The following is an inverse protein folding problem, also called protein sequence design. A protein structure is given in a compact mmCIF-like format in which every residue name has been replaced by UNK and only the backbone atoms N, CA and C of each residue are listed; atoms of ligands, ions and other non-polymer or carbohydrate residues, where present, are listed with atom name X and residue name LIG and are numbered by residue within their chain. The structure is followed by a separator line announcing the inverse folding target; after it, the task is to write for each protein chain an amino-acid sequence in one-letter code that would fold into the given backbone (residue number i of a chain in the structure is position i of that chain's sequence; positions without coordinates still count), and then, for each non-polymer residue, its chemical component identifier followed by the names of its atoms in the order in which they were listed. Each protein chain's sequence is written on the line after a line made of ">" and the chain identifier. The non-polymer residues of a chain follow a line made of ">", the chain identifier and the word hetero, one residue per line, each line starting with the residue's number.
data_IF_917007199616
#
_entry.id   IF_917007199616
#
_cell.length_a   1.000
_cell.length_b   1.000
_cell.length_c   1.000
_cell.angle_alpha   90.00
_cell.angle_beta   90.00
_cell.angle_gamma   90.00
#
_symmetry.space_group_name_H-M   'P 1'
#
loop_
_entity.id
_entity.type
_entity.pdbx_description
1 polymer ?
#
# COMPACT_ATOMS: atom_id res chain seq x y z
N UNK A 1 -12.73 21.26 1.83
CA UNK A 1 -14.00 21.25 1.01
C UNK A 1 -14.45 19.99 0.77
N UNK A 2 -14.06 19.49 0.27
CA UNK A 2 -14.31 18.12 -0.46
C UNK A 2 -14.95 17.07 0.62
N UNK A 3 -14.77 17.14 1.93
CA UNK A 3 -15.40 16.56 2.79
C UNK A 3 -16.96 17.00 3.26
N UNK A 4 -17.34 17.92 3.25
CA UNK A 4 -18.22 18.91 3.81
C UNK A 4 -19.32 18.90 2.27
N UNK A 5 -18.90 18.67 1.07
CA UNK A 5 -19.51 18.39 -0.07
C UNK A 5 -20.17 17.09 -0.78
N UNK A 6 -19.58 16.30 -0.35
CA UNK A 6 -20.19 14.90 -0.63
C UNK A 6 -18.85 14.48 -1.86
N UNK A 7 -18.52 15.21 -2.16
CA UNK A 7 -17.71 15.12 -3.48
C UNK A 7 -16.05 14.08 -3.43
N UNK A 8 -15.99 13.64 -1.63
CA UNK A 8 -15.23 13.04 -1.71
C UNK A 8 -15.01 11.29 -2.02
N UNK A 9 -15.80 10.83 -2.46
CA UNK A 9 -16.19 9.91 -2.80
C UNK A 9 -16.05 9.32 -4.12
N UNK A 10 -16.53 10.77 -4.84
CA UNK A 10 -16.04 10.73 -6.36
C UNK A 10 -15.02 10.86 -6.51
N UNK A 11 -13.92 11.99 -6.01
CA UNK A 11 -12.56 12.11 -5.83
C UNK A 11 -11.32 11.29 -5.82
N UNK A 12 -11.76 10.38 -4.62
CA UNK A 12 -11.42 8.91 -5.18
C UNK A 12 -11.25 8.05 -6.10
N UNK A 13 -12.48 8.02 -6.56
CA UNK A 13 -12.67 7.21 -7.53
C UNK A 13 -12.43 7.40 -8.79
N UNK A 14 -12.40 8.91 -9.09
CA UNK A 14 -11.56 9.43 -10.42
C UNK A 14 -10.18 9.40 -10.12
N UNK A 15 -9.60 9.59 -8.49
CA UNK A 15 -8.12 9.51 -9.11
C UNK A 15 -7.64 7.76 -9.31
N UNK A 16 -8.41 7.05 -8.18
CA UNK A 16 -8.17 5.38 -8.51
C UNK A 16 -8.44 5.18 -10.27
N UNK A 17 -9.19 5.64 -10.84
CA UNK A 17 -9.16 5.47 -11.92
C UNK A 17 -8.25 6.11 -12.95
N UNK A 18 -7.67 6.91 -12.55
CA UNK A 18 -6.93 7.80 -13.44
C UNK A 18 -5.39 7.05 -13.00
N UNK A 19 -4.82 6.82 -12.02
CA UNK A 19 -4.18 5.95 -11.26
C UNK A 19 -3.90 4.82 -12.29
N UNK A 20 -5.19 3.85 -12.53
CA UNK A 20 -4.96 2.29 -13.09
C UNK A 20 -4.86 3.02 -14.62
N UNK A 21 -5.15 4.02 -15.29
CA UNK A 21 -4.77 4.53 -16.61
C UNK A 21 -3.77 4.94 -17.05
N UNK A 22 -3.05 5.70 -16.37
CA UNK A 22 -1.58 6.28 -16.00
C UNK A 22 -0.46 5.23 -16.11
N UNK A 23 -0.93 4.25 -15.31
CA UNK A 23 0.01 2.48 -14.89
C UNK A 23 0.20 2.21 -16.66
N UNK A 24 -1.20 1.92 -16.34
CA UNK A 24 -1.25 0.48 -18.57
C UNK A 24 -0.51 1.24 -19.07
N UNK A 25 -0.45 2.74 -19.33
CA UNK A 25 0.63 3.90 -20.37
C UNK A 25 2.14 3.29 -19.96
N UNK A 26 3.08 3.28 -18.64
CA UNK A 26 4.23 3.71 -18.16
C UNK A 26 4.79 2.58 -17.65
N UNK A 27 3.81 1.65 -17.15
CA UNK A 27 4.36 0.12 -16.66
C UNK A 27 3.83 -1.07 -17.25
N UNK A 28 5.27 -1.66 -17.64
CA UNK A 28 4.94 -3.30 -18.04
C UNK A 28 4.06 -4.35 -17.25
N UNK A 29 3.96 -5.32 -17.85
CA UNK A 29 3.10 -6.29 -16.91
C UNK A 29 3.95 -6.84 -15.71
N UNK A 30 3.74 -7.37 -15.07
CA UNK A 30 4.04 -8.00 -13.70
C UNK A 30 4.91 -6.86 -12.43
N UNK A 31 4.67 -5.49 -13.18
CA UNK A 31 5.02 -4.50 -11.91
C UNK A 31 3.74 -4.59 -10.86
N UNK A 32 4.14 -4.70 -10.05
CA UNK A 32 3.19 -3.90 -8.68
C UNK A 32 3.15 -2.77 -8.95
N UNK A 33 1.53 -2.29 -8.82
CA UNK A 33 1.27 -1.00 -9.00
C UNK A 33 0.70 -0.68 -7.77
N UNK A 34 0.89 0.18 -6.89
CA UNK A 34 0.14 0.64 -5.41
C UNK A 34 -0.87 1.87 -5.74
N UNK A 35 -1.30 1.81 -5.64
CA UNK A 35 -3.06 2.81 -5.57
C UNK A 35 -3.63 2.83 -4.51
N UNK A 36 -3.53 4.12 -4.15
CA UNK A 36 -4.05 4.65 -2.86
C UNK A 36 -5.48 4.47 -2.65
N UNK A 37 -6.57 4.24 -1.84
CA UNK A 37 -7.94 4.33 -1.59
C UNK A 37 -8.28 4.75 -0.37
N UNK A 38 -9.52 5.66 -0.16
CA UNK A 38 -9.97 5.55 1.08
C UNK A 38 -11.08 5.31 1.37
N UNK A 39 -11.34 4.30 2.70
CA UNK A 39 -12.43 3.38 2.73
C UNK A 39 -13.20 4.17 3.17
N UNK A 40 -13.87 5.37 3.81
CA UNK A 40 -15.00 6.08 3.88
C UNK A 40 -15.28 6.35 2.48
N UNK A 41 -14.86 6.19 1.40
CA UNK A 41 -15.15 6.53 -0.03
C UNK A 41 -15.99 5.21 -0.62
N UNK A 42 -16.10 4.40 0.31
CA UNK A 42 -16.41 3.19 -0.43
C UNK A 42 -17.81 3.06 0.70
N UNK A 43 -18.69 3.36 0.72
CA UNK A 43 -19.96 2.86 1.35
C UNK A 43 -20.62 1.41 1.07
N UNK A 44 -20.40 1.07 0.40
CA UNK A 44 -20.47 -0.21 -0.22
C UNK A 44 -19.55 -0.74 -1.17
N UNK A 45 -18.88 -2.02 -1.11
CA UNK A 45 -17.95 -2.22 -1.78
C UNK A 45 -18.15 -3.07 -3.31
N UNK A 46 -19.12 -3.62 -3.30
CA UNK A 46 -19.90 -4.32 -4.25
C UNK A 46 -20.32 -3.17 -5.12
N UNK A 47 -20.44 -1.73 -4.78
CA UNK A 47 -21.08 -0.67 -5.87
C UNK A 47 -20.08 -0.65 -6.58
N UNK A 48 -19.42 0.14 -5.13
CA UNK A 48 -18.22 1.37 -4.88
C UNK A 48 -17.03 1.24 -6.37
N UNK A 49 -16.65 -0.37 -5.94
CA UNK A 49 -15.71 -0.92 -7.03
C UNK A 49 -15.92 -1.54 -8.29
N UNK A 50 -16.77 -1.46 -8.49
CA UNK A 50 -17.52 -1.92 -9.50
C UNK A 50 -16.54 -1.45 -10.76
N UNK A 51 -16.39 0.26 -10.97
CA UNK A 51 -16.08 0.83 -12.23
C UNK A 51 -14.35 0.65 -12.04
N UNK A 52 -13.49 0.06 -10.71
CA UNK A 52 -12.51 0.00 -10.61
C UNK A 52 -12.05 -1.33 -11.51
N UNK A 53 -12.32 -2.35 -11.22
CA UNK A 53 -12.47 -3.39 -11.54
C UNK A 53 -12.40 -3.72 -13.79
N UNK A 54 -14.02 -2.71 -13.58
CA UNK A 54 -14.04 -2.90 -14.89
C UNK A 54 -12.66 -2.03 -15.86
N UNK A 55 -12.22 -0.94 -15.02
CA UNK A 55 -11.02 -0.19 -15.73
C UNK A 55 -9.99 -0.92 -15.92
N UNK A 56 -9.68 -2.13 -14.66
CA UNK A 56 -8.73 -2.96 -15.27
C UNK A 56 -8.99 -3.73 -16.06
N UNK A 57 -9.76 -4.51 -16.19
CA UNK A 57 -9.74 -5.20 -17.38
C UNK A 57 -10.10 -4.73 -18.69
N UNK A 58 -11.20 -3.34 -18.58
CA UNK A 58 -10.78 -2.64 -20.07
C UNK A 58 -9.58 -2.28 -20.55
N UNK A 59 -8.62 -1.87 -19.74
CA UNK A 59 -7.38 -1.64 -20.30
C UNK A 59 -6.46 -3.04 -20.35
N UNK A 60 -6.78 -4.12 -20.30
CA UNK A 60 -6.50 -5.61 -20.62
C UNK A 60 -5.30 -5.69 -19.60
N UNK A 61 -5.54 -5.11 -18.34
CA UNK A 61 -4.54 -5.66 -16.95
C UNK A 61 -4.53 -6.36 -16.23
N UNK A 62 -3.76 -7.29 -15.66
CA UNK A 62 -3.79 -8.05 -14.79
C UNK A 62 -4.04 -7.68 -13.34
N UNK A 63 -5.15 -8.03 -12.81
CA UNK A 63 -5.73 -7.75 -11.39
C UNK A 63 -4.68 -7.73 -10.40
N UNK A 64 -3.88 -9.01 -10.26
CA UNK A 64 -2.98 -8.99 -9.48
C UNK A 64 -1.34 -8.13 -9.41
N UNK A 65 -0.89 -7.34 -10.57
CA UNK A 65 -0.57 -6.38 -10.52
C UNK A 65 -0.59 -5.53 -9.66
N UNK A 66 -1.89 -5.17 -9.11
CA UNK A 66 -2.59 -4.19 -8.48
C UNK A 66 -2.52 -4.43 -6.88
N UNK A 67 -2.14 -3.58 -5.89
CA UNK A 67 -2.15 -3.37 -4.79
C UNK A 67 -3.06 -2.05 -4.60
N UNK A 68 -4.03 -2.15 -3.74
CA UNK A 68 -4.98 -1.06 -3.04
C UNK A 68 -4.37 -0.96 -1.21
N UNK A 69 -4.03 0.32 -1.33
CA UNK A 69 -3.32 0.53 0.09
C UNK A 69 -4.58 1.71 0.37
N UNK A 70 -4.51 1.08 2.17
CA UNK A 70 -5.07 1.98 2.77
C UNK A 70 -4.70 3.72 2.78
N UNK A 71 -5.61 4.78 3.00
CA UNK A 71 -4.61 5.78 2.95
C UNK A 71 -5.07 6.21 4.40
N UNK A 72 -3.98 6.43 5.34
CA UNK A 72 -3.91 6.52 6.97
C UNK A 72 -4.86 7.54 7.63
N UNK A 73 -4.84 8.99 6.25
CA UNK A 73 -5.89 10.51 6.58
C UNK A 73 -7.05 9.98 7.24
N UNK A 74 -7.46 8.55 7.42
CA UNK A 74 -8.62 8.57 8.34
C UNK A 74 -8.41 7.48 9.51
N UNK A 75 -8.73 7.56 10.49
CA UNK A 75 -9.08 7.07 11.74
C UNK A 75 -10.13 6.03 11.47
N UNK A 76 -9.62 5.07 11.01
CA UNK A 76 -9.82 3.61 10.75
C UNK A 76 -10.99 3.16 11.97
N UNK A 77 -12.44 3.79 11.91
CA UNK A 77 -13.36 3.49 12.54
C UNK A 77 -14.41 1.83 13.36
N UNK A 78 -14.59 1.39 11.21
CA UNK A 78 -14.73 0.28 11.28
C UNK A 78 -13.70 -0.51 10.70
N UNK A 79 -13.20 -1.69 11.40
CA UNK A 79 -12.28 -2.21 10.74
C UNK A 79 -12.67 -3.64 10.18
N UNK A 80 -14.69 -4.09 10.47
CA UNK A 80 -15.13 -5.05 9.81
C UNK A 80 -15.83 -4.29 8.29
N UNK A 81 -16.18 -3.29 7.91
CA UNK A 81 -15.94 -2.60 6.76
C UNK A 81 -14.88 -2.56 6.25
N UNK A 82 -14.02 -2.18 7.05
CA UNK A 82 -12.43 -2.49 5.89
C UNK A 82 -12.60 -3.71 5.70
N UNK A 83 -12.22 -4.79 6.43
CA UNK A 83 -11.98 -6.13 6.12
C UNK A 83 -12.91 -6.58 4.92
N UNK A 84 -14.34 -6.15 4.97
CA UNK A 84 -14.76 -6.54 4.13
C UNK A 84 -14.74 -5.53 2.79
N UNK A 85 -13.84 -4.48 2.28
CA UNK A 85 -13.40 -3.89 1.27
C UNK A 85 -12.13 -4.84 0.97
N UNK A 86 -11.36 -5.22 2.03
CA UNK A 86 -10.58 -6.21 1.37
C UNK A 86 -10.82 -7.21 0.36
N UNK A 87 -11.94 -8.08 1.55
CA UNK A 87 -12.20 -9.30 0.80
C UNK A 87 -12.83 -9.28 -0.43
N UNK A 88 -13.40 -8.16 -0.80
CA UNK A 88 -13.74 -7.41 -2.25
C UNK A 88 -12.94 -7.33 -3.37
N UNK A 89 -11.10 -7.11 -2.86
CA UNK A 89 -10.42 -6.68 -3.87
C UNK A 89 -10.17 -8.08 -3.94
N UNK A 90 -9.92 -8.65 -3.05
CA UNK A 90 -9.00 -10.44 -3.22
C UNK A 90 -9.75 -10.84 -4.19
N UNK A 91 -11.62 -11.54 -4.18
CA UNK A 91 -12.24 -11.87 -4.62
C UNK A 91 -12.23 -11.28 -6.20
N UNK A 92 -11.41 -10.69 -6.77
CA UNK A 92 -11.00 -9.76 -8.06
C UNK A 92 -9.71 -10.25 -8.34
N UNK A 93 -9.24 -11.01 -7.54
CA UNK A 93 -7.55 -11.50 -7.99
C UNK A 93 -6.72 -10.17 -7.47
N UNK A 94 -7.47 -8.87 -7.10
CA UNK A 94 -6.53 -8.13 -6.74
C UNK A 94 -5.62 -7.85 -5.05
N UNK A 95 -4.33 -7.27 -4.83
CA UNK A 95 -4.11 -7.64 -3.57
C UNK A 95 -4.57 -6.06 -2.52
N UNK A 96 -4.10 -6.23 -1.36
CA UNK A 96 -4.02 -5.26 -0.52
C UNK A 96 -3.08 -4.81 0.41
N UNK A 97 -2.92 -3.74 0.62
CA UNK A 97 -2.20 -3.15 1.40
C UNK A 97 -2.14 -2.44 2.36
N UNK A 98 -2.12 -2.50 4.08
CA UNK A 98 -1.88 -1.65 5.06
C UNK A 98 -0.69 -0.58 4.95
N UNK A 99 -0.66 0.28 4.93
CA UNK A 99 -0.32 1.78 5.04
C UNK A 99 -0.15 2.11 6.55
N UNK A 100 1.36 2.99 6.66
CA UNK A 100 1.72 3.71 7.36
C UNK A 100 2.21 2.77 9.21
N UNK A 101 2.15 1.21 9.21
CA UNK A 101 2.26 0.46 10.10
C UNK A 101 3.34 0.97 10.83
N UNK A 102 2.95 0.90 12.47
CA UNK A 102 4.06 1.46 13.59
C UNK A 102 3.88 3.25 13.46
N UNK A 103 2.77 3.95 13.01
CA UNK A 103 3.08 5.16 13.25
C UNK A 103 1.39 5.24 13.61
N UNK A 104 0.81 6.62 13.98
CA UNK A 104 -0.67 7.15 13.80
C UNK A 104 -1.73 5.71 14.43
N UNK A 105 -2.59 5.85 13.59
CA UNK A 105 -3.51 4.84 13.60
C UNK A 105 -3.55 3.36 13.55
N UNK A 106 -2.53 2.74 12.24
CA UNK A 106 -2.07 2.15 11.78
C UNK A 106 -1.87 0.90 12.99
N UNK A 107 -2.11 0.27 13.83
CA UNK A 107 -1.47 -0.48 14.59
C UNK A 107 -1.43 -1.87 14.16
N UNK A 108 -0.61 -2.37 15.23
CA UNK A 108 0.10 -4.09 14.93
C UNK A 108 -1.32 -4.65 14.97
N UNK A 109 -1.90 -4.60 15.97
CA UNK A 109 -3.30 -5.13 15.77
C UNK A 109 -3.81 -4.64 15.05
N UNK A 110 -4.42 -3.94 13.94
CA UNK A 110 -5.17 -3.85 13.41
C UNK A 110 -4.65 -4.69 11.74
N UNK A 111 -2.86 -4.67 12.01
CA UNK A 111 -2.35 -5.55 10.89
C UNK A 111 -3.02 -7.11 10.81
N UNK A 112 -2.72 -7.46 12.80
CA UNK A 112 -3.02 -8.90 12.64
C UNK A 112 -4.29 -9.17 12.45
N UNK A 113 -5.40 -8.52 12.47
CA UNK A 113 -7.21 -8.67 12.28
C UNK A 113 -7.21 -8.63 11.04
N UNK A 114 -6.48 -7.86 9.96
CA UNK A 114 -6.93 -7.13 8.72
C UNK A 114 -6.19 -8.48 7.41
N UNK A 115 -4.79 -9.12 8.14
CA UNK A 115 -4.08 -9.89 7.65
C UNK A 115 -3.96 -9.34 5.58
N UNK A 116 -3.07 -8.27 5.69
CA UNK A 116 -3.11 -7.46 4.02
C UNK A 116 -2.05 -8.25 3.52
N UNK A 117 -1.86 -8.11 2.56
CA UNK A 117 -0.90 -9.16 1.24
C UNK A 117 0.39 -8.29 1.84
N UNK A 118 0.36 -6.81 1.59
CA UNK A 118 1.51 -5.92 1.92
C UNK A 118 1.32 -5.56 2.94
N UNK A 119 2.43 -5.22 4.04
CA UNK A 119 2.40 -4.17 5.22
C UNK A 119 3.37 -3.33 4.74
N UNK A 120 3.39 -2.02 5.11
CA UNK A 120 3.84 -0.97 4.43
C UNK A 120 4.67 -0.55 6.02
N UNK A 121 5.49 -0.08 6.23
CA UNK A 121 6.29 0.29 7.63
C UNK A 121 6.34 1.93 7.43
N UNK A 122 5.81 2.64 8.16
CA UNK A 122 6.21 3.83 7.94
C UNK A 122 7.82 4.42 8.35
N UNK A 123 7.64 5.59 7.38
CA UNK A 123 8.83 6.40 7.54
C UNK A 123 9.06 6.63 8.91
N UNK A 124 8.63 6.84 9.58
CA UNK A 124 8.81 7.15 11.29
C UNK A 124 9.82 6.41 12.51
N UNK A 125 9.32 4.71 11.43
CA UNK A 125 9.96 3.72 12.14
C UNK A 125 11.74 3.54 11.01
N UNK A 126 11.80 3.44 9.99
CA UNK A 126 12.07 3.78 8.70
C UNK A 126 13.93 4.61 8.78
N UNK A 127 13.18 5.69 9.11
CA UNK A 127 14.41 6.72 9.32
C UNK A 127 15.34 6.67 10.49
N UNK A 128 16.61 6.66 10.20
CA UNK A 128 17.54 5.97 11.26
C UNK A 128 17.60 4.69 11.99
N UNK A 129 16.69 3.81 11.72
CA UNK A 129 16.93 2.78 12.03
C UNK A 129 17.70 1.66 12.26
N UNK A 130 18.79 2.02 11.55
CA UNK A 130 20.18 1.68 11.93
C UNK A 130 20.54 2.11 12.75
N UNK A 131 20.31 3.17 14.00
CA UNK A 131 21.17 3.50 14.72
C UNK A 131 20.38 3.81 16.13
N UNK A 132 18.53 3.42 15.64
CA UNK A 132 17.68 3.41 17.04
C UNK A 132 17.07 2.20 17.74
N UNK A 133 18.05 1.50 18.82
CA UNK A 133 17.26 0.10 18.95
C UNK A 133 15.77 -0.72 19.32
N UNK A 134 15.27 1.26 19.52
CA UNK A 134 13.62 0.43 19.78
C UNK A 134 13.19 1.03 18.52
N UNK A 135 13.70 1.05 17.57
CA UNK A 135 13.10 0.92 16.20
C UNK A 135 13.31 0.22 15.45
N UNK A 136 14.51 -0.43 16.11
CA UNK A 136 15.04 -1.84 15.01
C UNK A 136 14.16 -3.01 15.97
N UNK A 137 13.69 -2.95 17.07
CA UNK A 137 12.16 -3.82 17.82
C UNK A 137 11.11 -3.90 17.38
N UNK A 138 10.72 -3.00 16.95
CA UNK A 138 9.13 -2.05 16.30
C UNK A 138 9.46 -2.85 15.24
N UNK A 139 10.47 -2.95 14.06
CA UNK A 139 10.07 -2.91 12.75
C UNK A 139 10.59 -5.02 12.69
N UNK A 140 11.17 -5.52 13.92
CA UNK A 140 11.66 -6.57 13.71
C UNK A 140 9.95 -7.29 14.69
N UNK A 141 9.05 -6.55 15.05
CA UNK A 141 8.38 -6.84 15.47
C UNK A 141 6.74 -6.56 14.32
N UNK A 142 6.85 -6.09 13.26
CA UNK A 142 6.32 -6.10 12.27
C UNK A 142 6.26 -7.42 11.33
N UNK A 143 8.03 -7.14 11.00
CA UNK A 143 8.43 -8.50 10.60
C UNK A 143 8.04 -10.09 10.65
N UNK A 144 8.17 -10.16 12.06
CA UNK A 144 7.67 -11.18 12.24
C UNK A 144 6.33 -11.61 12.38
N UNK A 145 5.65 -10.89 12.76
CA UNK A 145 4.29 -10.55 12.62
C UNK A 145 3.17 -10.73 11.50
N UNK A 146 3.67 -10.09 10.31
CA UNK A 146 3.23 -10.37 8.76
C UNK A 146 3.77 -11.53 8.49
N UNK A 147 4.90 -11.94 9.30
CA UNK A 147 5.44 -13.72 8.49
C UNK A 147 4.24 -14.80 8.90
N UNK A 148 3.72 -14.02 10.11
CA UNK A 148 2.51 -15.58 10.50
C UNK A 148 1.24 -15.83 9.77
N UNK A 149 1.15 -14.50 8.87
CA UNK A 149 -0.10 -14.85 7.92
C UNK A 149 0.26 -14.61 5.99
N UNK A 150 1.74 -14.75 5.61
CA UNK A 150 2.42 -14.73 4.88
C UNK A 150 2.26 -13.32 3.91
N UNK A 151 2.18 -11.95 4.97
CA UNK A 151 2.10 -10.67 4.45
C UNK A 151 3.54 -10.19 4.24
N UNK A 152 3.47 -9.48 3.11
CA UNK A 152 5.31 -9.33 2.32
C UNK A 152 5.45 -7.76 2.98
N UNK A 153 6.43 -7.25 3.64
CA UNK A 153 6.77 -6.14 4.36
C UNK A 153 7.23 -5.16 3.03
N UNK A 154 6.98 -4.42 3.35
CA UNK A 154 7.60 -2.73 2.67
C UNK A 154 8.06 -2.01 3.64
N UNK A 155 9.25 -1.48 3.23
CA UNK A 155 9.94 -0.61 4.26
C UNK A 155 10.07 0.94 3.40
N UNK A 156 9.07 2.08 3.86
CA UNK A 156 8.63 3.29 3.61
C UNK A 156 10.01 4.58 3.91
N UNK A 157 10.64 5.22 2.83
CA UNK A 157 11.12 6.13 3.06
C UNK A 157 12.53 6.17 3.12
N UNK A 158 12.97 5.26 2.71
CA UNK A 158 14.46 5.07 2.54
C UNK A 158 14.68 6.19 2.16
N UNK A 159 15.75 6.73 2.64
CA UNK A 159 16.94 7.92 2.38
C UNK A 159 18.45 7.82 2.37
N UNK A 160 19.13 6.48 2.83
CA UNK A 160 20.00 6.27 3.53
C UNK A 160 20.21 4.54 3.06
N UNK A 161 21.82 4.37 2.68
CA UNK A 161 22.00 2.88 2.44
C UNK A 161 22.04 2.15 3.71
N UNK A 162 22.55 2.69 4.67
CA UNK A 162 22.36 2.02 5.97
C UNK A 162 21.21 1.60 6.09
N UNK A 163 19.97 2.48 6.31
CA UNK A 163 18.21 2.38 6.39
C UNK A 163 18.05 1.19 5.41
N UNK A 164 18.42 1.11 4.22
CA UNK A 164 18.29 0.05 3.45
C UNK A 164 19.15 -1.42 3.56
N UNK A 165 20.53 -0.97 3.47
CA UNK A 165 20.81 -2.75 4.61
C UNK A 165 20.40 -3.44 5.55
N UNK A 166 19.63 -2.07 6.58
CA UNK A 166 19.35 -2.82 7.88
C UNK A 166 17.86 -3.54 7.45
N UNK A 167 16.74 -2.87 6.38
CA UNK A 167 16.10 -3.55 5.92
C UNK A 167 16.15 -5.27 5.36
N UNK A 168 17.06 -4.68 4.90
CA UNK A 168 17.52 -6.00 4.23
C UNK A 168 18.46 -7.71 5.08
N UNK A 169 19.00 -6.98 5.66
CA UNK A 169 19.20 -7.87 7.03
C UNK A 169 18.23 -8.38 7.92
N UNK A 170 16.97 -7.79 7.98
CA UNK A 170 16.10 -8.34 8.65
C UNK A 170 14.28 -8.70 7.59
N UNK A 171 15.60 -9.29 6.70
CA UNK A 171 14.24 -10.03 5.43
C UNK A 171 12.97 -9.03 5.02
N UNK A 172 13.26 -7.49 4.93
CA UNK A 172 12.60 -6.82 4.51
C UNK A 172 12.67 -6.65 2.81
N UNK A 173 11.93 -7.31 2.07
CA UNK A 173 12.71 -7.34 0.31
C UNK A 173 12.37 -6.24 -0.48
N UNK A 174 11.27 -5.29 0.23
CA UNK A 174 10.78 -4.59 -0.73
C UNK A 174 10.65 -3.19 -0.14
N UNK A 175 11.28 -2.12 -0.68
CA UNK A 175 11.42 -0.87 -0.48
C UNK A 175 10.84 0.43 -1.06
N UNK A 176 10.60 1.85 -0.52
CA UNK A 176 10.55 2.38 -1.46
C UNK A 176 11.20 3.57 -0.93
N UNK A 177 11.72 4.67 -1.25
CA UNK A 177 12.30 5.91 -1.00
C UNK A 177 13.54 6.83 -1.66
N UNK A 178 13.51 8.06 -1.33
CA UNK A 178 14.29 9.03 -2.20
C UNK A 178 15.86 8.23 -2.04
N UNK A 179 15.96 7.26 -1.39
CA UNK A 179 17.55 6.64 -1.95
C UNK A 179 17.29 6.10 -3.26
N UNK A 180 16.45 5.13 -4.10
CA UNK A 180 15.81 4.88 -4.96
C UNK A 180 15.43 5.49 -6.00
N UNK A 181 14.95 6.83 -6.05
CA UNK A 181 14.17 7.48 -6.90
C UNK A 181 13.39 8.72 -6.42
N UNK A 182 12.90 10.19 -6.46
CA UNK A 182 11.89 11.15 -6.18
C UNK A 182 10.83 10.33 -7.44
N UNK A 183 9.61 10.74 -6.89
CA UNK A 183 8.47 10.99 -7.87
C UNK A 183 8.56 11.60 -9.41
N UNK A 184 8.03 10.76 -10.26
CA UNK A 184 8.44 11.16 -11.71
C UNK A 184 6.86 11.22 -12.07
N UNK A 185 6.77 12.22 -13.78
CA UNK A 185 5.47 12.03 -14.24
C UNK A 185 5.55 10.45 -15.16
N UNK A 186 7.06 9.93 -15.34
CA UNK A 186 7.02 8.80 -15.75
C UNK A 186 8.04 8.05 -14.94
N UNK A 187 7.76 6.65 -14.67
CA UNK A 187 8.67 5.99 -13.69
C UNK A 187 10.17 6.20 -14.76
N UNK A 188 10.94 5.78 -13.88
CA UNK A 188 12.65 5.14 -14.58
C UNK A 188 12.38 4.28 -14.93
N UNK A 189 13.32 4.30 -16.21
CA UNK A 189 13.33 2.05 -16.48
C UNK A 189 13.57 1.63 -15.43
N UNK A 190 12.67 0.29 -15.56
CA UNK A 190 12.62 -0.86 -14.57
C UNK A 190 13.87 -1.58 -14.72
N UNK A 191 14.80 -1.75 -13.98
CA UNK A 191 16.18 -2.27 -13.77
C UNK A 191 15.82 -3.62 -13.53
N UNK A 192 15.63 -5.03 -14.06
CA UNK A 192 15.70 -6.21 -13.11
C UNK A 192 17.22 -6.90 -12.94
N UNK A 193 17.92 -6.48 -11.26
CA UNK A 193 19.16 -7.16 -10.99
C UNK A 193 19.00 -8.67 -11.49
N UNK A 194 19.71 -9.19 -12.40
CA UNK A 194 20.33 -9.95 -12.69
C UNK A 194 21.08 -10.86 -11.45
#
# INVERSE_FOLDING_TARGET
>A
MARRSGLHSFLDRAARISAIGSSARHLPEGIKRFVNFLPSSIYNPNYCLTNTFQTIQQQGLRPEDFVFEVVETEKIRDIDHLAAIFSKYREHGVNVALDDVGSGYSTVEFMLRLQPDYVKIDRGLISMCDQDPHKQTGIKEVVEKAGRFGGKVLAEGIERREEFQFCLDNGIELAQGYFFGKPELEPPPVFFAV
#
